data_IF_612765285504
#
_entry.id   IF_612765285504
#
_cell.length_a   1.000
_cell.length_b   1.000
_cell.length_c   1.000
_cell.angle_alpha   90.00
_cell.angle_beta   90.00
_cell.angle_gamma   90.00
#
_symmetry.space_group_name_H-M   'P 1'
#
loop_
_entity.id
_entity.type
_entity.pdbx_description
1 polymer ?
#
# COMPACT_ATOMS: atom_id res chain seq x y z
N UNK A 1 -9.51 -37.42 0.13
CA UNK A 1 -8.02 -37.04 1.15
C UNK A 1 -7.30 -37.38 0.62
N UNK A 2 -6.46 -35.77 0.69
CA UNK A 2 -4.70 -35.66 -0.11
C UNK A 2 -4.74 -34.78 1.09
N UNK A 3 -3.45 -34.86 1.45
CA UNK A 3 -2.77 -34.60 2.51
C UNK A 3 -1.64 -33.43 1.88
N UNK A 4 -1.84 -32.44 2.79
CA UNK A 4 -0.68 -31.61 2.36
C UNK A 4 -0.12 -31.07 3.90
N UNK A 5 1.48 -31.65 3.19
CA UNK A 5 2.18 -31.10 4.51
C UNK A 5 2.58 -29.84 4.41
N UNK A 6 3.25 -29.70 5.84
CA UNK A 6 3.67 -28.34 6.05
C UNK A 6 5.63 -28.05 5.24
N UNK A 7 5.79 -26.76 4.48
CA UNK A 7 6.17 -26.64 3.93
C UNK A 7 7.18 -25.58 4.91
N UNK A 8 8.50 -26.29 4.45
CA UNK A 8 9.75 -26.02 5.99
C UNK A 8 10.01 -24.31 5.35
N UNK A 9 9.31 -23.52 6.92
CA UNK A 9 10.48 -22.24 6.89
C UNK A 9 11.19 -22.11 7.41
N UNK A 10 12.46 -22.26 7.03
CA UNK A 10 13.99 -22.21 7.44
C UNK A 10 14.53 -21.78 6.02
N UNK A 11 14.93 -20.11 6.48
CA UNK A 11 16.35 -19.84 6.25
C UNK A 11 15.80 -18.06 6.74
N UNK A 12 17.00 -17.62 7.19
CA UNK A 12 17.70 -16.08 7.97
C UNK A 12 17.60 -15.00 7.07
N UNK A 13 16.67 -14.05 7.10
CA UNK A 13 17.05 -12.50 6.49
C UNK A 13 18.57 -12.47 7.34
N UNK A 14 19.42 -12.70 6.30
CA UNK A 14 21.32 -11.85 6.78
C UNK A 14 20.57 -10.32 6.54
N UNK A 15 21.76 -9.45 7.42
CA UNK A 15 21.86 -8.56 7.95
C UNK A 15 22.10 -7.28 6.44
N UNK A 16 21.95 -7.60 5.47
CA UNK A 16 22.52 -7.25 4.20
C UNK A 16 20.78 -7.30 3.43
N UNK A 17 20.04 -7.58 4.37
CA UNK A 17 18.63 -7.30 3.34
C UNK A 17 18.01 -6.57 4.33
N UNK A 18 18.07 -5.72 5.31
CA UNK A 18 17.53 -4.31 5.91
C UNK A 18 18.11 -3.61 5.04
N UNK A 19 19.28 -3.29 4.56
CA UNK A 19 20.35 -2.25 4.11
C UNK A 19 19.27 -1.23 2.54
N UNK A 20 18.39 -2.50 2.22
CA UNK A 20 17.95 -2.58 1.18
C UNK A 20 16.75 -2.01 1.11
N UNK A 21 15.96 -1.74 2.29
CA UNK A 21 14.86 -0.86 2.31
C UNK A 21 14.56 0.17 2.81
N UNK A 22 16.02 1.25 2.71
CA UNK A 22 15.97 2.93 2.93
C UNK A 22 16.18 3.12 1.55
N UNK A 23 15.92 2.58 0.73
CA UNK A 23 16.15 2.98 -0.84
C UNK A 23 15.10 3.88 -1.28
N UNK A 24 13.90 3.52 -0.94
CA UNK A 24 12.44 3.69 -1.33
C UNK A 24 12.38 5.22 -1.12
N UNK A 25 12.63 6.33 -0.38
CA UNK A 25 12.99 8.00 -0.41
C UNK A 25 12.99 8.56 -2.04
N UNK A 26 13.79 7.63 -2.87
CA UNK A 26 13.98 8.53 -4.43
C UNK A 26 12.93 8.38 -5.24
N UNK A 27 11.79 8.70 -4.83
CA UNK A 27 11.01 8.68 -6.20
C UNK A 27 10.63 10.11 -6.37
N UNK A 28 11.58 11.47 -6.51
CA UNK A 28 11.64 12.24 -6.90
C UNK A 28 12.41 12.78 -8.12
N UNK A 29 13.14 11.57 -8.92
CA UNK A 29 13.78 11.90 -10.20
C UNK A 29 13.04 11.05 -11.34
N UNK A 30 12.25 11.72 -11.86
CA UNK A 30 11.67 11.15 -13.80
C UNK A 30 12.53 11.43 -14.74
N UNK A 31 13.59 10.84 -15.22
CA UNK A 31 13.88 11.60 -16.80
C UNK A 31 13.27 11.21 -17.59
N UNK A 32 12.30 12.32 -17.71
CA UNK A 32 11.59 12.21 -18.98
C UNK A 32 11.39 13.65 -19.54
N UNK A 33 12.02 14.58 -19.05
CA UNK A 33 11.18 15.78 -19.70
C UNK A 33 12.26 16.52 -20.50
N UNK A 34 12.32 15.80 -21.69
CA UNK A 34 13.04 16.44 -22.72
C UNK A 34 12.22 16.49 -24.43
N UNK A 35 12.38 17.61 -24.68
CA UNK A 35 11.43 18.36 -26.09
C UNK A 35 10.88 17.52 -26.55
N UNK A 36 9.55 18.36 -27.25
CA UNK A 36 9.00 17.83 -28.37
C UNK A 36 9.50 18.38 -29.66
N UNK A 37 10.33 17.35 -30.22
CA UNK A 37 11.18 17.55 -31.46
C UNK A 37 9.85 17.60 -32.95
N UNK A 38 9.82 19.00 -33.32
CA UNK A 38 9.32 18.91 -34.66
C UNK A 38 10.38 18.01 -35.97
N UNK A 39 9.15 17.41 -36.23
CA UNK A 39 9.09 17.07 -37.64
C UNK A 39 7.72 16.19 -37.87
N UNK A 40 6.52 17.05 -38.02
CA UNK A 40 5.10 16.40 -38.74
C UNK A 40 4.51 17.15 -39.66
N UNK A 41 4.86 17.20 -40.89
CA UNK A 41 4.24 17.86 -42.26
C UNK A 41 2.46 17.33 -41.76
N UNK A 42 1.85 18.12 -41.57
CA UNK A 42 0.37 18.20 -42.17
C UNK A 42 -0.28 18.97 -42.83
N UNK A 43 -0.63 18.86 -44.44
CA UNK A 43 -0.74 19.78 -45.59
C UNK A 43 -2.06 20.95 -45.23
N UNK A 44 -1.29 21.97 -44.90
CA UNK A 44 -2.05 23.34 -44.74
C UNK A 44 -2.89 23.43 -46.45
N UNK A 45 -4.06 22.89 -46.16
CA UNK A 45 -5.23 23.87 -47.12
C UNK A 45 -6.31 25.01 -46.76
N UNK A 46 -5.77 26.38 -47.34
CA UNK A 46 -6.33 27.42 -46.39
C UNK A 46 -7.78 27.03 -46.35
N UNK A 47 -8.43 28.07 -46.15
CA UNK A 47 -8.85 29.65 -46.97
C UNK A 47 -9.32 30.70 -46.02
N UNK A 48 -8.60 31.64 -46.02
CA UNK A 48 -8.00 33.10 -46.01
C UNK A 48 -10.02 34.14 -46.00
N UNK A 49 -10.28 33.91 -44.80
CA UNK A 49 -11.40 35.32 -44.90
C UNK A 49 -10.83 36.85 -43.70
N UNK A 50 -10.75 37.57 -43.89
CA UNK A 50 -10.32 38.58 -43.69
C UNK A 50 -11.48 39.23 -43.08
N UNK A 51 -11.17 40.01 -41.81
CA UNK A 51 -11.85 41.27 -41.32
C UNK A 51 -13.07 41.36 -41.37
N UNK A 52 -14.09 41.50 -40.25
CA UNK A 52 -14.65 42.14 -39.52
C UNK A 52 -14.45 42.44 -38.02
N UNK A 53 -13.79 43.56 -37.73
CA UNK A 53 -13.96 44.85 -36.60
C UNK A 53 -14.20 44.58 -35.61
N UNK A 54 -13.95 46.35 -35.16
CA UNK A 54 -14.02 46.37 -33.08
C UNK A 54 -15.12 46.12 -33.11
N UNK A 55 -15.14 45.25 -31.74
CA UNK A 55 -16.84 45.48 -30.87
C UNK A 55 -16.11 44.37 -29.49
N UNK A 56 -15.67 45.34 -28.63
CA UNK A 56 -15.70 45.03 -27.52
C UNK A 56 -17.06 44.52 -26.84
N UNK A 57 -18.02 43.84 -27.04
CA UNK A 57 -19.09 42.71 -26.99
C UNK A 57 -18.78 41.94 -25.70
N UNK A 58 -19.64 42.16 -24.25
CA UNK A 58 -19.60 41.41 -23.62
C UNK A 58 -19.51 39.67 -24.06
N UNK A 59 -18.50 38.96 -24.39
CA UNK A 59 -17.85 37.79 -24.35
C UNK A 59 -18.73 36.94 -23.31
N UNK A 60 -20.06 36.22 -23.56
CA UNK A 60 -20.16 35.51 -21.88
C UNK A 60 -21.51 34.62 -21.83
N UNK A 61 -22.59 35.62 -22.93
CA UNK A 61 -23.82 34.40 -23.05
C UNK A 61 -24.16 34.64 -24.39
N UNK A 62 -24.39 33.05 -25.02
CA UNK A 62 -24.63 31.95 -25.80
C UNK A 62 -26.32 32.63 -25.91
N UNK A 63 -25.98 33.68 -27.24
CA UNK A 63 -27.79 34.70 -27.50
C UNK A 63 -28.87 33.26 -27.30
N UNK A 64 -29.73 32.88 -26.86
CA UNK A 64 -30.93 32.17 -27.07
C UNK A 64 -32.39 32.68 -27.30
N UNK A 65 -32.24 32.00 -28.89
CA UNK A 65 -33.42 32.42 -29.84
C UNK A 65 -34.80 31.73 -28.67
N UNK A 66 -35.65 32.72 -28.67
CA UNK A 66 -36.59 31.70 -28.13
C UNK A 66 -37.71 31.91 -28.46
N UNK A 67 -37.59 32.14 -29.69
CA UNK A 67 -39.29 32.38 -31.02
C UNK A 67 -39.39 31.25 -31.04
N UNK A 68 -40.88 31.09 -32.57
CA UNK A 68 -40.42 29.92 -33.59
C UNK A 68 -39.72 29.77 -34.26
N UNK A 69 -38.92 28.23 -34.29
CA UNK A 69 -37.81 28.71 -35.74
C UNK A 69 -38.43 28.69 -36.90
N UNK A 70 -39.97 28.09 -37.10
CA UNK A 70 -40.49 28.25 -38.20
C UNK A 70 -41.24 29.30 -38.57
N UNK A 71 -41.37 30.62 -37.65
CA UNK A 71 -41.99 31.63 -38.17
C UNK A 71 -41.93 32.31 -39.15
N UNK A 72 -43.42 33.05 -39.96
CA UNK A 72 -42.97 33.45 -41.31
C UNK A 72 -42.53 33.94 -41.83
N UNK A 73 -42.19 35.27 -41.04
CA UNK A 73 -41.39 36.53 -40.97
C UNK A 73 -39.70 36.23 -41.11
N UNK A 74 -39.39 34.86 -40.57
CA UNK A 74 -37.77 34.42 -40.87
C UNK A 74 -37.47 34.29 -42.62
N UNK A 75 -36.77 34.80 -42.72
CA UNK A 75 -36.05 34.36 -43.87
C UNK A 75 -35.45 32.55 -43.94
N UNK A 76 -35.37 31.89 -45.12
CA UNK A 76 -34.71 30.30 -44.97
C UNK A 76 -33.61 30.48 -44.74
N UNK A 77 -32.54 30.94 -44.24
CA UNK A 77 -31.30 31.44 -43.83
C UNK A 77 -31.22 31.03 -42.39
N UNK A 78 -31.67 32.45 -41.79
CA UNK A 78 -32.36 32.74 -40.56
C UNK A 78 -32.86 31.30 -39.49
N UNK A 79 -33.88 30.89 -40.55
CA UNK A 79 -34.93 29.48 -39.91
C UNK A 79 -33.64 28.10 -39.82
N UNK A 80 -32.35 28.36 -40.95
CA UNK A 80 -31.56 27.37 -40.72
C UNK A 80 -30.71 27.34 -39.71
N UNK A 81 -30.47 28.77 -39.55
CA UNK A 81 -29.31 28.94 -38.88
C UNK A 81 -29.88 28.69 -36.88
N UNK A 82 -31.36 29.40 -36.85
CA UNK A 82 -31.64 28.63 -35.60
C UNK A 82 -32.26 27.47 -35.37
N UNK A 83 -32.55 26.53 -36.46
CA UNK A 83 -32.33 25.06 -36.41
C UNK A 83 -31.58 24.56 -36.01
N UNK A 84 -30.31 24.77 -36.69
CA UNK A 84 -28.73 24.69 -36.40
C UNK A 84 -28.17 24.81 -34.73
N UNK A 85 -28.30 25.96 -34.63
CA UNK A 85 -28.30 26.45 -32.93
C UNK A 85 -28.86 25.33 -32.01
N UNK A 86 -30.22 25.44 -32.36
CA UNK A 86 -31.59 24.46 -31.39
C UNK A 86 -30.79 23.17 -31.47
N UNK A 87 -30.48 22.51 -32.24
CA UNK A 87 -29.64 21.19 -32.58
C UNK A 87 -28.46 21.03 -31.92
N UNK A 88 -27.43 21.83 -32.12
CA UNK A 88 -26.06 21.82 -31.74
C UNK A 88 -25.91 22.07 -29.73
N UNK A 89 -26.95 22.98 -29.26
CA UNK A 89 -27.46 23.14 -27.71
C UNK A 89 -27.95 22.12 -27.23
N UNK A 90 -28.66 21.21 -28.06
CA UNK A 90 -29.55 19.98 -27.94
C UNK A 90 -28.24 19.00 -27.30
N UNK A 91 -27.73 19.17 -28.72
CA UNK A 91 -26.65 18.23 -28.54
C UNK A 91 -25.20 17.58 -27.33
N UNK A 92 -25.35 19.03 -27.12
CA UNK A 92 -24.32 19.52 -26.06
C UNK A 92 -24.98 19.03 -24.94
N UNK A 93 -26.37 19.45 -24.80
CA UNK A 93 -26.72 19.04 -23.75
C UNK A 93 -26.86 17.48 -23.02
N UNK A 94 -27.39 16.69 -24.15
CA UNK A 94 -26.86 14.97 -23.97
C UNK A 94 -25.43 14.88 -23.67
N UNK A 95 -24.47 15.44 -24.73
CA UNK A 95 -23.31 15.03 -23.90
C UNK A 95 -22.94 15.26 -22.62
N UNK A 96 -23.30 16.83 -22.22
CA UNK A 96 -22.81 16.90 -20.34
C UNK A 96 -24.10 16.04 -19.44
N UNK A 97 -24.93 15.51 -19.83
CA UNK A 97 -25.72 14.29 -19.19
C UNK A 97 -25.04 13.03 -19.16
N UNK A 98 -24.70 12.69 -19.74
CA UNK A 98 -23.74 11.35 -20.32
C UNK A 98 -22.21 11.99 -19.49
N UNK A 99 -21.45 12.90 -19.47
CA UNK A 99 -20.49 13.24 -18.63
C UNK A 99 -21.05 13.33 -17.20
N UNK A 100 -21.93 13.96 -16.74
CA UNK A 100 -22.53 13.88 -15.71
C UNK A 100 -22.68 12.23 -15.25
N UNK A 101 -22.70 11.25 -15.66
CA UNK A 101 -23.09 9.99 -15.24
C UNK A 101 -21.28 9.52 -14.83
N UNK A 102 -20.83 9.85 -15.90
CA UNK A 102 -19.26 9.07 -15.62
C UNK A 102 -18.43 9.92 -14.84
N UNK A 103 -19.24 11.31 -14.43
CA UNK A 103 -18.46 12.00 -13.43
C UNK A 103 -18.78 11.57 -12.14
N UNK A 104 -20.25 11.16 -12.27
CA UNK A 104 -20.67 10.23 -10.74
C UNK A 104 -20.41 9.35 -10.39
N UNK A 105 -19.68 8.48 -11.58
CA UNK A 105 -18.94 6.60 -11.17
C UNK A 105 -17.68 6.64 -10.59
N UNK A 106 -17.61 8.48 -11.35
CA UNK A 106 -15.53 8.53 -11.31
C UNK A 106 -15.90 8.94 -9.55
N UNK A 107 -17.06 9.77 -9.03
CA UNK A 107 -16.81 10.39 -7.79
C UNK A 107 -16.66 9.31 -6.91
N UNK A 108 -18.14 8.70 -7.10
CA UNK A 108 -18.36 7.03 -6.06
C UNK A 108 -16.90 6.33 -6.07
N UNK A 109 -15.71 5.70 -7.18
CA UNK A 109 -14.76 4.68 -6.78
C UNK A 109 -13.82 6.01 -6.17
N UNK A 110 -13.48 7.29 -6.49
CA UNK A 110 -12.88 7.62 -5.71
C UNK A 110 -12.91 7.85 -4.20
N UNK A 111 -14.16 7.73 -3.63
CA UNK A 111 -14.82 7.73 -2.56
C UNK A 111 -14.30 6.24 -1.92
N UNK A 112 -14.72 5.23 -2.37
CA UNK A 112 -14.40 4.03 -2.26
C UNK A 112 -12.97 3.97 -1.88
N UNK A 113 -12.12 4.03 -2.88
CA UNK A 113 -10.69 4.17 -2.65
C UNK A 113 -10.01 5.01 -1.81
N UNK A 114 -10.67 6.22 -1.31
CA UNK A 114 -10.12 7.21 0.07
C UNK A 114 -10.55 6.21 1.18
N UNK A 115 -11.55 5.59 1.07
CA UNK A 115 -12.25 4.76 2.64
C UNK A 115 -11.35 3.51 2.89
N UNK A 116 -10.90 2.93 1.70
CA UNK A 116 -9.61 1.81 1.61
C UNK A 116 -8.40 2.15 2.41
N UNK A 117 -8.37 3.24 2.05
CA UNK A 117 -7.02 4.14 1.88
C UNK A 117 -6.40 4.45 3.28
N UNK A 118 -7.96 5.29 3.78
CA UNK A 118 -7.91 5.47 5.21
C UNK A 118 -7.84 4.35 6.50
N UNK A 119 -8.57 2.84 5.81
CA UNK A 119 -8.33 2.04 6.83
C UNK A 119 -7.18 1.08 6.31
N UNK A 120 -6.45 1.25 5.47
CA UNK A 120 -5.28 0.66 5.31
C UNK A 120 -3.97 1.47 6.50
N UNK A 121 -4.40 2.56 6.37
CA UNK A 121 -3.57 3.22 7.33
C UNK A 121 -3.31 3.43 8.58
N UNK A 122 -4.94 3.39 9.23
CA UNK A 122 -5.29 2.89 10.35
C UNK A 122 -4.48 1.30 10.45
N UNK A 123 -4.86 0.35 9.71
CA UNK A 123 -4.29 -0.85 10.32
C UNK A 123 -2.64 -0.80 10.06
N UNK A 124 -1.87 0.06 9.10
CA UNK A 124 -0.48 0.14 9.24
C UNK A 124 0.02 0.93 10.80
N UNK A 125 -0.97 1.86 10.94
CA UNK A 125 -0.67 2.53 12.56
C UNK A 125 -0.84 1.34 13.51
N UNK A 126 -1.74 0.50 13.40
CA UNK A 126 -1.51 -0.77 14.82
C UNK A 126 -0.59 -1.66 14.24
N UNK A 127 -0.26 -2.00 13.19
CA UNK A 127 0.90 -2.93 13.22
C UNK A 127 2.21 -2.30 13.58
N UNK A 128 2.23 -1.17 12.91
CA UNK A 128 3.49 0.03 13.80
C UNK A 128 3.95 -0.13 15.29
N UNK A 129 2.76 -0.25 15.97
CA UNK A 129 2.46 -0.07 17.37
C UNK A 129 2.74 -1.36 18.01
N UNK A 130 1.89 -2.28 17.52
CA UNK A 130 2.10 -3.65 17.86
C UNK A 130 3.79 -4.27 17.44
N UNK A 131 4.47 -3.95 16.55
CA UNK A 131 5.84 -3.95 16.33
C UNK A 131 6.70 -3.81 17.57
N UNK A 132 6.45 -2.27 18.04
CA UNK A 132 7.19 -2.01 18.47
C UNK A 132 7.08 -2.42 19.78
N UNK A 133 6.07 -2.75 20.44
CA UNK A 133 5.80 -3.30 21.77
C UNK A 133 6.18 -4.90 21.81
N UNK A 134 6.26 -5.64 20.43
CA UNK A 134 7.04 -6.94 20.32
C UNK A 134 8.84 -6.66 20.81
N UNK A 135 9.31 -5.48 19.89
CA UNK A 135 10.27 -5.61 20.22
C UNK A 135 10.72 -4.85 21.87
N UNK A 136 9.80 -4.44 22.27
CA UNK A 136 9.96 -3.76 23.75
C UNK A 136 10.36 -5.02 24.56
N UNK A 137 9.14 -5.96 24.21
CA UNK A 137 8.90 -7.59 25.38
C UNK A 137 10.25 -8.08 24.40
N UNK A 138 10.79 -8.37 23.52
CA UNK A 138 11.90 -9.18 23.37
C UNK A 138 13.14 -8.62 24.01
N UNK A 139 13.23 -7.28 23.81
CA UNK A 139 14.32 -6.51 24.75
C UNK A 139 14.17 -6.67 26.30
N UNK A 140 13.19 -7.02 27.06
CA UNK A 140 13.19 -7.09 27.93
C UNK A 140 13.48 -8.54 28.55
N UNK A 141 13.09 -9.54 28.05
CA UNK A 141 13.15 -11.05 27.52
C UNK A 141 14.79 -11.43 27.72
N UNK A 142 15.55 -10.50 26.61
CA UNK A 142 17.08 -10.84 26.42
C UNK A 142 17.85 -9.95 27.62
N UNK A 143 17.11 -9.29 28.29
CA UNK A 143 17.66 -8.49 29.95
C UNK A 143 17.26 -9.63 30.78
N UNK A 144 16.22 -9.97 31.14
CA UNK A 144 16.01 -11.29 31.93
C UNK A 144 16.71 -12.30 31.83
N UNK A 145 17.37 -12.84 30.12
CA UNK A 145 17.78 -14.39 30.04
C UNK A 145 19.31 -13.62 30.43
N UNK A 146 19.93 -12.40 30.18
CA UNK A 146 21.17 -12.61 30.55
C UNK A 146 21.09 -12.38 32.53
N UNK A 147 20.37 -11.86 33.10
CA UNK A 147 20.20 -12.19 34.21
C UNK A 147 20.00 -13.51 35.14
N UNK A 148 19.63 -14.57 34.24
CA UNK A 148 19.83 -15.82 34.82
C UNK A 148 20.86 -16.65 34.25
N UNK A 149 21.44 -16.10 32.87
CA UNK A 149 22.94 -16.11 33.09
C UNK A 149 24.22 -16.24 33.74
N UNK A 150 24.06 -14.93 34.47
CA UNK A 150 24.95 -14.50 35.66
C UNK A 150 24.75 -15.08 36.97
N UNK A 151 23.07 -15.23 37.10
CA UNK A 151 22.80 -16.08 38.00
C UNK A 151 23.45 -17.52 38.26
N UNK A 152 23.45 -18.29 36.74
CA UNK A 152 23.80 -19.67 37.02
C UNK A 152 25.09 -19.59 36.94
N UNK A 153 26.11 -18.82 36.43
CA UNK A 153 27.40 -18.50 37.12
C UNK A 153 27.90 -18.54 37.83
N UNK A 154 26.93 -17.63 38.47
CA UNK A 154 27.34 -17.47 40.07
C UNK A 154 26.95 -18.79 40.77
N UNK A 155 25.73 -19.24 40.05
CA UNK A 155 25.48 -20.51 41.51
C UNK A 155 27.05 -21.90 40.65
N UNK A 156 27.38 -22.03 39.51
CA UNK A 156 28.58 -22.98 39.23
C UNK A 156 29.55 -22.40 39.66
N UNK A 157 30.19 -21.14 39.93
CA UNK A 157 31.11 -20.77 40.76
C UNK A 157 31.33 -21.13 42.21
N UNK A 158 30.11 -21.33 43.01
CA UNK A 158 29.60 -21.60 44.35
C UNK A 158 30.00 -23.46 44.10
N UNK A 159 29.51 -24.02 43.13
CA UNK A 159 29.52 -25.44 43.42
C UNK A 159 30.93 -25.70 42.86
N UNK A 160 31.97 -25.33 42.20
CA UNK A 160 32.83 -25.16 41.64
C UNK A 160 33.89 -25.14 42.46
N UNK A 161 34.02 -24.30 43.78
CA UNK A 161 34.62 -24.49 45.31
C UNK A 161 34.18 -25.03 45.91
N UNK A 162 33.35 -26.33 46.04
CA UNK A 162 33.11 -27.45 46.55
C UNK A 162 34.29 -28.65 45.78
N UNK A 163 35.68 -28.60 46.90
CA UNK A 163 36.35 -30.08 46.03
C UNK A 163 35.10 -31.16 46.01
N UNK A 164 35.49 -32.32 45.35
CA UNK A 164 35.06 -33.45 45.67
C UNK A 164 35.15 -33.86 46.87
N UNK A 165 33.93 -34.35 47.47
CA UNK A 165 34.45 -35.18 48.82
C UNK A 165 34.60 -36.08 48.46
N UNK A 166 35.83 -36.54 48.91
CA UNK A 166 36.42 -37.88 48.27
C UNK A 166 35.73 -38.66 48.82
N UNK A 167 34.98 -39.27 48.12
CA UNK A 167 34.31 -41.07 48.46
C UNK A 167 35.36 -42.21 49.19
N UNK A 168 35.74 -41.52 50.44
CA UNK A 168 36.82 -42.79 50.91
C UNK A 168 36.02 -43.86 51.71
N UNK A 169 36.27 -44.76 50.27
CA UNK A 169 36.00 -46.10 49.93
C UNK A 169 35.59 -46.44 51.44
N UNK A 170 34.39 -46.84 52.09
CA UNK A 170 33.47 -47.25 53.22
C UNK A 170 33.33 -48.85 52.08
N UNK A 171 34.47 -49.53 52.53
CA UNK A 171 34.62 -51.01 51.95
C UNK A 171 33.30 -51.68 52.93
N UNK A 172 32.41 -52.04 52.81
CA UNK A 172 31.63 -52.68 53.39
C UNK A 172 32.30 -54.13 53.55
N UNK A 173 32.18 -54.72 54.81
CA UNK A 173 33.26 -56.22 54.83
C UNK A 173 31.84 -57.04 54.92
N UNK A 174 31.50 -57.14 53.77
CA UNK A 174 30.15 -58.38 53.63
C UNK A 174 30.54 -59.54 54.41
N UNK A 175 30.27 -59.52 55.56
CA UNK A 175 30.65 -60.89 56.06
C UNK A 175 29.88 -62.15 55.40
N UNK A 176 30.04 -63.04 55.03
CA UNK A 176 29.30 -64.80 54.44
C UNK A 176 28.76 -64.82 55.78
N UNK A 177 27.30 -64.91 55.82
CA UNK A 177 26.81 -65.91 56.76
C UNK A 177 26.62 -66.87 56.67
N UNK A 178 26.69 -68.15 58.06
CA UNK A 178 26.79 -69.22 58.29
C UNK A 178 25.95 -70.04 57.11
N UNK A 179 25.69 -71.32 56.55
CA UNK A 179 25.41 -72.03 56.25
C UNK A 179 24.07 -72.97 57.00
N UNK A 180 22.89 -72.35 55.88
CA UNK A 180 21.83 -73.33 56.10
C UNK A 180 21.64 -74.44 56.32
N UNK A 181 22.01 -75.70 57.59
CA UNK A 181 21.88 -76.75 57.47
C UNK A 181 20.32 -77.41 56.93
N UNK A 182 21.07 -78.51 55.77
CA UNK A 182 20.07 -79.51 55.54
C UNK A 182 19.31 -80.29 56.35
N UNK A 183 17.88 -80.27 56.15
CA UNK A 183 17.58 -81.44 56.21
C UNK A 183 16.82 -82.52 57.47
N UNK A 184 16.04 -83.36 57.37
CA UNK A 184 14.77 -83.59 56.79
C UNK A 184 13.44 -82.97 57.51
#
# INVERSE_FOLDING_TARGET
MEQLGPDDCSSPTTASELLALDSWNHFDQWPGASQPSAHGTVPLLGSMHDKHSKGKGRSGRPVIYSGDPDAEDLTDQQKREIKRRIGNRESARRMREKNRDVEQCLRDELEDVKSRLQAAEEQNKVLKDECKAARADWVAAEIDRAHLQDANASLEALHGGLAPINDQQMSFHTTPGPDALSLP
#
